data_IF_026553926615
#
_entry.id   IF_026553926615
#
_cell.length_a   1.000
_cell.length_b   1.000
_cell.length_c   1.000
_cell.angle_alpha   90.00
_cell.angle_beta   90.00
_cell.angle_gamma   90.00
#
_symmetry.space_group_name_H-M   'P 1'
#
loop_
_entity.id
_entity.type
_entity.pdbx_description
1 polymer ?
#
# COMPACT_ATOMS: atom_id res chain seq x y z
N UNK A 1 -42.69 -32.03 -62.79
CA UNK A 1 -43.65 -32.84 -61.89
C UNK A 1 -42.86 -32.87 -60.28
N UNK A 2 -42.67 -32.72 -59.49
CA UNK A 2 -42.86 -33.22 -58.37
C UNK A 2 -42.03 -34.10 -58.49
N UNK A 3 -40.95 -34.73 -57.26
CA UNK A 3 -41.50 -36.02 -55.97
C UNK A 3 -40.21 -36.42 -55.41
N UNK A 4 -40.27 -35.45 -53.76
CA UNK A 4 -40.22 -35.88 -52.50
C UNK A 4 -38.36 -36.16 -51.83
N UNK A 5 -38.35 -35.04 -51.22
CA UNK A 5 -37.69 -35.44 -49.88
C UNK A 5 -37.47 -37.17 -49.50
N UNK A 6 -36.27 -37.18 -48.98
CA UNK A 6 -35.73 -37.96 -47.20
C UNK A 6 -35.12 -37.23 -46.39
N UNK A 7 -35.28 -37.63 -45.07
CA UNK A 7 -34.48 -36.84 -44.11
C UNK A 7 -33.76 -38.05 -43.20
N UNK A 8 -33.10 -37.61 -42.37
CA UNK A 8 -32.66 -38.10 -41.43
C UNK A 8 -31.16 -38.39 -41.55
N UNK A 9 -30.23 -38.47 -40.65
CA UNK A 9 -30.37 -37.90 -39.21
C UNK A 9 -29.07 -37.22 -38.47
N UNK A 10 -29.89 -36.26 -37.57
CA UNK A 10 -28.80 -36.54 -35.73
C UNK A 10 -27.74 -36.47 -35.90
N UNK A 11 -26.32 -35.45 -35.22
CA UNK A 11 -25.73 -34.93 -34.41
C UNK A 11 -25.38 -36.38 -33.00
N UNK A 12 -24.38 -36.14 -31.81
CA UNK A 12 -23.59 -35.01 -32.15
C UNK A 12 -21.97 -35.05 -31.11
N UNK A 13 -22.03 -34.12 -30.96
CA UNK A 13 -20.97 -33.79 -29.67
C UNK A 13 -19.30 -33.78 -29.63
N UNK A 14 -18.15 -33.06 -29.89
CA UNK A 14 -17.63 -32.72 -28.48
C UNK A 14 -16.45 -31.78 -28.73
N UNK A 15 -16.21 -30.57 -28.01
CA UNK A 15 -14.89 -29.99 -27.49
C UNK A 15 -13.57 -30.01 -28.43
N UNK A 16 -13.29 -28.50 -28.91
CA UNK A 16 -12.14 -28.25 -29.08
C UNK A 16 -12.03 -26.91 -28.31
N UNK A 17 -12.13 -26.95 -26.92
CA UNK A 17 -11.57 -26.22 -25.86
C UNK A 17 -10.05 -26.66 -25.95
N UNK A 18 -9.10 -25.16 -25.57
CA UNK A 18 -8.13 -24.91 -25.67
C UNK A 18 -7.42 -24.63 -26.31
N UNK A 19 -7.14 -24.00 -26.72
CA UNK A 19 -5.70 -23.06 -25.91
C UNK A 19 -6.51 -21.12 -26.27
N UNK A 20 -7.31 -20.59 -25.49
CA UNK A 20 -6.88 -19.12 -25.29
C UNK A 20 -5.58 -19.22 -23.65
N UNK A 21 -4.72 -19.24 -24.65
CA UNK A 21 -3.66 -18.89 -23.94
C UNK A 21 -3.80 -17.91 -22.42
N UNK A 22 -3.52 -18.42 -21.68
CA UNK A 22 -3.27 -17.65 -20.57
C UNK A 22 -2.13 -17.21 -20.45
N UNK A 23 -3.06 -14.90 -21.07
CA UNK A 23 -1.90 -14.36 -21.04
C UNK A 23 -1.59 -14.02 -19.41
N UNK A 24 -0.49 -14.73 -18.80
CA UNK A 24 -0.21 -14.18 -17.85
C UNK A 24 0.37 -12.88 -18.03
N UNK A 25 -1.07 -11.80 -17.66
CA UNK A 25 -0.26 -10.25 -17.75
C UNK A 25 1.31 -9.51 -17.38
N UNK A 26 1.94 -9.94 -17.78
CA UNK A 26 3.13 -8.69 -17.38
C UNK A 26 2.46 -7.72 -16.65
N UNK A 27 2.54 -7.48 -15.80
CA UNK A 27 1.97 -6.18 -14.83
C UNK A 27 2.93 -5.09 -15.14
N UNK A 28 2.92 -4.01 -15.74
CA UNK A 28 3.53 -2.92 -16.11
C UNK A 28 4.30 -1.75 -14.86
N UNK A 29 5.56 -1.55 -14.88
CA UNK A 29 6.10 -0.84 -14.13
C UNK A 29 4.67 0.16 -13.23
N UNK A 30 3.90 0.93 -13.77
CA UNK A 30 3.08 1.30 -13.88
C UNK A 30 1.83 0.87 -12.93
N UNK A 31 1.21 -0.46 -13.08
CA UNK A 31 0.72 -1.07 -12.59
C UNK A 31 1.00 -1.25 -11.21
N UNK A 32 2.83 -2.07 -11.01
CA UNK A 32 2.91 -2.13 -9.76
C UNK A 32 3.25 -1.14 -8.84
N UNK A 33 3.27 0.00 -9.22
CA UNK A 33 3.48 1.27 -7.89
C UNK A 33 1.89 1.62 -7.99
N UNK A 34 1.02 1.64 -8.74
CA UNK A 34 -0.71 1.52 -8.35
C UNK A 34 -0.97 0.83 -7.22
N UNK A 35 -0.33 -0.87 -7.37
CA UNK A 35 -1.53 -1.73 -6.79
C UNK A 35 -0.24 -1.60 -5.30
N UNK A 36 0.73 -1.45 -5.70
CA UNK A 36 1.30 -1.01 -3.93
C UNK A 36 0.64 0.25 -3.12
N UNK A 37 0.57 1.36 -3.79
CA UNK A 37 -0.33 2.47 -3.22
C UNK A 37 -1.95 1.68 -2.46
N UNK A 38 -2.54 0.85 -3.47
CA UNK A 38 -3.94 0.40 -3.06
C UNK A 38 -3.55 -0.89 -1.99
N UNK A 39 -2.66 -1.41 -1.79
CA UNK A 39 -2.30 -2.42 -1.00
C UNK A 39 -1.95 -1.46 0.48
N UNK A 40 -0.91 -0.74 0.59
CA UNK A 40 -1.19 0.32 1.57
C UNK A 40 -2.44 0.25 2.52
N UNK A 41 -2.92 1.35 1.46
CA UNK A 41 -4.31 1.98 1.81
C UNK A 41 -5.06 0.70 2.38
N UNK A 42 -5.43 -0.47 1.69
CA UNK A 42 -6.17 -1.83 2.46
C UNK A 42 -5.78 -2.36 3.86
N UNK A 43 -4.23 -2.31 3.88
CA UNK A 43 -3.32 -3.00 5.08
C UNK A 43 -3.91 -1.90 6.22
N UNK A 44 -3.40 -0.24 5.99
CA UNK A 44 -3.48 0.47 7.41
C UNK A 44 -5.60 0.86 7.15
N UNK A 45 -5.88 0.49 6.56
CA UNK A 45 -7.81 0.48 6.58
C UNK A 45 -7.93 -0.78 7.37
N UNK A 46 -7.03 -1.93 7.28
CA UNK A 46 -7.90 -3.37 8.21
C UNK A 46 -7.37 -2.95 9.99
N UNK A 47 -5.97 -2.58 9.67
CA UNK A 47 -5.21 -2.19 10.98
C UNK A 47 -5.86 -1.20 12.03
N UNK A 48 -6.30 -0.06 11.26
CA UNK A 48 -6.94 0.98 11.83
C UNK A 48 -8.37 0.32 12.54
N UNK A 49 -8.92 -0.50 11.93
CA UNK A 49 -9.93 -1.27 12.25
C UNK A 49 -10.09 -2.06 13.46
N UNK A 50 -8.64 -2.88 13.41
CA UNK A 50 -8.31 -3.56 15.11
C UNK A 50 -7.28 -2.71 16.18
N UNK A 51 -6.57 -1.52 15.90
CA UNK A 51 -6.16 -1.49 16.57
C UNK A 51 -6.32 -0.48 17.72
N UNK A 52 -6.26 -0.39 19.10
CA UNK A 52 -7.09 0.42 20.08
C UNK A 52 -6.22 2.10 19.81
N UNK A 53 -7.37 2.43 20.32
CA UNK A 53 -7.53 4.32 20.71
C UNK A 53 -6.15 4.43 21.22
N UNK A 54 -5.68 5.82 20.84
CA UNK A 54 -5.50 6.47 19.98
C UNK A 54 -4.90 6.39 18.86
N UNK A 55 -4.43 4.38 18.91
CA UNK A 55 -3.69 4.36 17.30
C UNK A 55 -4.52 3.94 16.21
N UNK A 56 -5.58 4.11 16.20
CA UNK A 56 -6.52 3.90 15.24
C UNK A 56 -6.24 5.34 14.16
N UNK A 57 -6.35 6.41 15.14
CA UNK A 57 -6.10 7.22 13.92
C UNK A 57 -5.02 7.13 13.24
N UNK A 58 -3.45 7.06 13.66
CA UNK A 58 -2.50 6.97 12.90
C UNK A 58 -2.90 6.24 11.37
N UNK A 59 -3.21 5.02 12.19
CA UNK A 59 -3.22 4.23 11.17
C UNK A 59 -4.50 4.27 9.96
N UNK A 60 -5.92 5.36 10.47
CA UNK A 60 -6.67 5.68 9.41
C UNK A 60 -5.88 7.00 8.58
N UNK A 61 -4.93 8.16 8.96
CA UNK A 61 -4.50 8.82 8.41
C UNK A 61 -3.44 8.20 7.56
N UNK A 62 -2.58 7.04 7.72
CA UNK A 62 -1.53 6.41 7.08
C UNK A 62 -2.59 5.91 5.46
N UNK A 63 -3.81 5.45 5.81
CA UNK A 63 -4.81 4.67 5.02
C UNK A 63 -5.04 5.79 4.06
N UNK A 64 -5.38 6.97 4.85
CA UNK A 64 -5.72 8.16 3.76
C UNK A 64 -4.68 8.76 2.87
N UNK A 65 -3.54 8.59 3.21
CA UNK A 65 -2.43 9.00 2.72
C UNK A 65 -1.77 8.40 1.44
N UNK A 66 -1.65 7.02 1.15
CA UNK A 66 -1.53 5.87 0.71
C UNK A 66 -3.22 6.24 -0.58
N UNK A 67 -3.94 6.69 -0.31
CA UNK A 67 -5.44 6.77 -1.43
C UNK A 67 -4.88 7.89 -2.26
N UNK A 68 -4.70 9.12 -1.73
CA UNK A 68 -3.77 10.36 -1.93
C UNK A 68 -2.54 10.15 -2.67
N UNK A 69 -1.91 9.28 -2.55
CA UNK A 69 -0.45 8.79 -3.32
C UNK A 69 -0.83 8.09 -4.89
N UNK A 70 -2.15 7.09 -4.34
CA UNK A 70 -2.79 6.29 -5.56
C UNK A 70 -3.50 7.56 -6.90
N UNK A 71 -3.88 8.22 -6.24
CA UNK A 71 -4.89 9.31 -6.89
C UNK A 71 -3.78 9.84 -7.46
N UNK A 72 -2.88 10.33 -6.98
CA UNK A 72 -1.48 11.64 -7.22
C UNK A 72 -1.14 10.41 -8.63
N UNK A 73 -0.27 9.52 -8.39
CA UNK A 73 -0.01 8.86 -9.48
C UNK A 73 -0.55 8.35 -10.66
N UNK A 74 -1.89 8.12 -10.44
CA UNK A 74 -3.07 7.52 -11.52
C UNK A 74 -3.33 8.64 -12.32
N UNK A 75 -3.42 10.07 -11.73
CA UNK A 75 -3.33 11.40 -12.53
C UNK A 75 -2.12 11.96 -13.45
N UNK A 76 -1.35 11.84 -13.05
CA UNK A 76 0.29 11.64 -13.36
C UNK A 76 0.41 10.68 -14.52
N UNK A 77 -0.16 9.39 -14.48
CA UNK A 77 -0.15 8.45 -15.37
C UNK A 77 -0.65 8.63 -16.67
N UNK A 78 -2.53 9.33 -16.17
CA UNK A 78 -3.22 8.88 -17.20
C UNK A 78 -3.75 10.58 -17.83
N UNK A 79 -3.13 11.56 -17.67
CA UNK A 79 -3.76 13.17 -17.98
C UNK A 79 -1.94 13.65 -18.31
N UNK A 80 -0.78 13.33 -17.96
CA UNK A 80 0.40 13.46 -17.67
C UNK A 80 0.59 14.96 -16.85
N UNK A 81 -0.69 15.01 -16.10
CA UNK A 81 -0.42 16.42 -15.28
C UNK A 81 -0.11 15.83 -13.24
N UNK A 82 0.97 16.22 -13.01
CA UNK A 82 1.24 16.44 -11.99
C UNK A 82 -0.02 17.21 -10.86
N UNK A 83 -0.34 16.65 -9.58
CA UNK A 83 -1.31 17.55 -9.36
C UNK A 83 -0.05 18.62 -8.09
N UNK A 84 -0.86 19.21 -7.14
CA UNK A 84 -0.21 20.38 -5.99
C UNK A 84 -0.12 18.99 -5.48
N UNK A 85 1.37 19.15 -4.85
CA UNK A 85 1.81 18.08 -4.02
C UNK A 85 1.74 18.63 -2.48
N UNK A 86 1.06 18.02 -1.79
CA UNK A 86 1.28 18.11 -0.04
C UNK A 86 1.99 17.69 0.97
N UNK A 87 2.97 17.89 1.04
CA UNK A 87 3.93 17.45 1.88
C UNK A 87 2.80 16.66 3.58
N UNK A 88 2.98 15.38 3.33
CA UNK A 88 2.82 14.90 4.81
C UNK A 88 3.14 14.80 6.07
N UNK A 89 1.93 15.29 7.22
CA UNK A 89 2.72 15.75 8.94
C UNK A 89 2.58 14.35 9.44
N UNK A 90 2.14 13.41 9.12
CA UNK A 90 2.04 12.28 9.64
C UNK A 90 3.05 11.61 10.55
N UNK A 91 4.51 11.74 10.26
CA UNK A 91 5.28 11.52 11.19
C UNK A 91 5.29 12.44 12.83
N UNK A 92 4.77 13.70 12.84
CA UNK A 92 5.07 14.68 14.02
C UNK A 92 3.39 14.28 14.35
N UNK A 93 2.43 13.99 13.76
CA UNK A 93 0.98 13.56 14.39
C UNK A 93 1.20 11.65 15.25
N UNK A 94 2.11 11.13 14.61
CA UNK A 94 2.20 9.70 15.11
C UNK A 94 2.95 9.99 16.23
N UNK A 95 3.99 10.82 16.43
CA UNK A 95 4.93 11.00 17.40
C UNK A 95 4.32 11.26 18.38
N UNK A 96 3.36 12.80 18.53
CA UNK A 96 2.70 13.00 19.40
C UNK A 96 1.15 12.39 20.23
N UNK A 97 0.93 11.97 18.72
CA UNK A 97 -0.27 10.64 19.79
C UNK A 97 0.91 9.48 20.38
N UNK A 98 2.09 8.95 20.22
CA UNK A 98 2.54 8.09 21.18
C UNK A 98 3.29 8.84 22.27
N UNK A 99 3.55 9.98 22.35
CA UNK A 99 3.84 10.92 23.22
C UNK A 99 3.10 10.50 24.53
N UNK A 100 1.42 10.74 24.13
CA UNK A 100 0.08 11.06 24.74
C UNK A 100 0.16 10.06 25.28
N UNK A 101 0.01 8.54 24.75
CA UNK A 101 -0.16 7.54 25.10
C UNK A 101 1.00 6.86 26.11
N UNK A 102 2.01 6.98 25.81
CA UNK A 102 3.02 7.23 27.39
C UNK A 102 2.41 8.01 28.65
N UNK A 103 2.47 9.11 28.27
CA UNK A 103 2.19 9.67 29.13
C UNK A 103 0.89 9.66 30.17
N UNK A 104 -0.53 9.15 29.48
CA UNK A 104 -1.76 9.26 29.80
C UNK A 104 -2.32 7.66 30.29
N UNK A 105 -1.37 7.05 29.74
CA UNK A 105 -2.16 4.85 30.06
C UNK A 105 -0.93 4.05 29.80
N UNK A 106 0.52 4.56 29.69
CA UNK A 106 1.47 3.66 29.29
C UNK A 106 0.77 2.44 28.57
N UNK A 107 2.15 1.38 27.66
CA UNK A 107 2.04 0.36 26.43
C UNK A 107 0.94 -0.17 27.10
N UNK A 108 -0.15 -0.47 26.42
CA UNK A 108 -0.82 -1.89 26.90
C UNK A 108 -0.62 -3.43 26.27
N UNK A 109 -1.23 -4.33 26.55
CA UNK A 109 -0.73 -5.89 26.18
C UNK A 109 -1.22 -5.90 24.75
N UNK A 110 -2.17 -4.76 24.79
CA UNK A 110 -3.35 -5.12 23.11
C UNK A 110 -2.13 -4.41 22.13
N UNK A 111 -1.43 -3.48 22.75
CA UNK A 111 -0.71 -2.33 21.55
C UNK A 111 0.41 -3.95 21.36
N UNK A 112 0.98 -4.18 22.58
CA UNK A 112 2.25 -5.24 22.09
C UNK A 112 1.91 -6.43 21.77
N UNK A 113 0.93 -6.53 21.64
CA UNK A 113 0.31 -8.02 20.96
C UNK A 113 0.48 -7.94 19.38
N UNK A 114 1.07 -6.71 18.65
CA UNK A 114 -0.04 -6.37 17.22
C UNK A 114 1.96 -6.03 17.14
N UNK A 115 3.21 -6.24 17.72
CA UNK A 115 4.09 -5.37 17.55
C UNK A 115 4.97 -6.56 15.95
N UNK A 116 4.35 -7.72 15.83
CA UNK A 116 4.91 -8.20 14.34
C UNK A 116 3.95 -7.30 13.20
N UNK A 117 3.01 -6.88 13.12
CA UNK A 117 2.30 -5.92 12.39
C UNK A 117 3.01 -4.55 12.21
N UNK A 118 3.59 -4.31 13.05
CA UNK A 118 3.94 -2.86 13.17
C UNK A 118 5.72 -3.06 12.69
N UNK A 119 6.17 -3.83 12.56
CA UNK A 119 7.12 -4.38 12.35
C UNK A 119 7.28 -4.61 10.98
N UNK A 120 5.98 -5.41 10.23
CA UNK A 120 5.65 -5.27 8.71
C UNK A 120 5.22 -4.19 7.88
N UNK A 121 4.82 -3.26 8.90
CA UNK A 121 3.94 -2.00 8.27
C UNK A 121 5.29 -0.99 8.16
N UNK A 122 6.56 -1.10 8.87
CA UNK A 122 7.91 -0.47 8.90
C UNK A 122 8.52 -1.33 7.51
N UNK A 123 8.97 -2.34 7.52
CA UNK A 123 9.32 -2.94 6.72
C UNK A 123 8.97 -3.01 5.07
N UNK A 124 7.29 -2.97 5.34
CA UNK A 124 6.65 -2.24 3.80
C UNK A 124 7.15 -0.54 3.27
N UNK A 125 6.82 0.16 3.85
CA UNK A 125 7.39 1.16 4.06
C UNK A 125 8.81 1.61 3.29
N UNK A 126 9.89 0.99 4.26
CA UNK A 126 11.02 1.11 3.61
C UNK A 126 11.39 0.72 2.44
N UNK A 127 10.62 -0.38 1.56
CA UNK A 127 10.69 -0.87 0.73
C UNK A 127 10.18 -0.19 -0.05
N UNK A 128 9.08 0.34 0.52
CA UNK A 128 8.64 1.30 -1.15
C UNK A 128 8.95 2.62 -0.95
N UNK A 129 10.00 3.37 -0.27
CA UNK A 129 10.61 4.87 -0.13
C UNK A 129 11.78 4.22 -1.24
N UNK A 130 12.43 2.92 -0.87
CA UNK A 130 13.40 2.74 -1.21
C UNK A 130 13.60 2.27 -2.96
N UNK A 131 11.97 1.76 -3.38
CA UNK A 131 11.46 1.54 -4.74
C UNK A 131 11.15 3.25 -5.52
N UNK A 132 10.78 4.36 -4.74
CA UNK A 132 10.68 5.08 -4.88
C UNK A 132 11.78 5.78 -5.57
N UNK A 133 12.43 6.02 -4.58
CA UNK A 133 14.03 6.45 -4.60
C UNK A 133 14.73 6.12 -5.61
N UNK A 134 14.91 4.61 -6.14
CA UNK A 134 15.05 3.46 -7.33
C UNK A 134 14.54 4.80 -8.45
N UNK A 135 13.48 4.76 -8.22
CA UNK A 135 12.79 5.21 -9.80
C UNK A 135 13.14 6.78 -10.03
N UNK A 136 13.18 7.34 -8.85
CA UNK A 136 14.11 8.67 -9.40
C UNK A 136 15.04 8.87 -10.12
N UNK A 137 16.06 8.19 -9.66
CA UNK A 137 17.90 7.94 -9.92
C UNK A 137 17.41 7.67 -10.99
N UNK A 138 16.53 6.71 -12.02
CA UNK A 138 16.74 6.05 -12.96
C UNK A 138 15.96 7.25 -13.99
N UNK A 139 15.25 8.07 -13.20
CA UNK A 139 14.36 8.50 -14.49
C UNK A 139 14.95 10.01 -14.87
N UNK A 140 14.72 10.24 -16.27
CA UNK A 140 15.06 11.25 -17.19
C UNK A 140 14.68 12.52 -17.28
N UNK A 141 13.09 12.52 -17.29
CA UNK A 141 12.50 12.99 -17.45
C UNK A 141 12.49 14.41 -15.60
N UNK A 142 12.82 15.24 -15.78
CA UNK A 142 13.22 16.70 -14.73
C UNK A 142 11.27 16.27 -14.02
N UNK A 143 10.41 16.35 -14.50
CA UNK A 143 9.41 16.87 -13.76
C UNK A 143 8.24 15.22 -12.99
N UNK A 144 8.56 14.27 -14.34
CA UNK A 144 8.80 12.73 -13.41
C UNK A 144 9.78 12.61 -12.32
N UNK A 145 10.94 12.74 -12.41
CA UNK A 145 11.82 12.84 -11.34
C UNK A 145 11.63 13.21 -9.90
N UNK A 146 10.88 14.63 -10.38
CA UNK A 146 10.49 15.14 -8.67
C UNK A 146 9.20 14.79 -8.39
N UNK A 147 8.31 13.79 -9.40
CA UNK A 147 7.08 13.29 -8.71
C UNK A 147 7.71 11.72 -7.73
N UNK A 148 8.53 11.16 -8.17
CA UNK A 148 9.63 9.78 -7.59
C UNK A 148 10.04 10.20 -6.11
N UNK A 149 11.16 11.21 -6.52
CA UNK A 149 11.48 11.84 -5.20
C UNK A 149 10.25 12.34 -4.31
N UNK A 150 9.20 13.30 -4.56
CA UNK A 150 8.26 13.51 -3.49
C UNK A 150 7.52 12.21 -3.37
N UNK A 151 7.18 10.87 -3.82
CA UNK A 151 7.08 9.98 -3.56
C UNK A 151 7.68 9.53 -2.31
N UNK A 152 8.68 8.67 -3.13
CA UNK A 152 10.11 8.60 -1.58
C UNK A 152 9.75 9.15 -0.52
N UNK A 153 10.01 10.75 -0.44
CA UNK A 153 9.77 11.04 1.25
C UNK A 153 8.67 10.91 1.46
N UNK A 154 7.64 10.89 1.09
CA UNK A 154 5.99 10.57 0.94
C UNK A 154 6.14 9.33 2.57
N UNK A 155 7.17 8.05 1.43
CA UNK A 155 7.07 6.74 2.23
C UNK A 155 7.87 6.77 3.23
N UNK A 156 9.41 7.77 3.09
CA UNK A 156 9.66 8.12 4.46
C UNK A 156 9.43 8.39 5.78
N UNK A 157 8.37 9.27 5.59
CA UNK A 157 7.47 10.25 6.38
C UNK A 157 6.87 8.94 7.41
N UNK A 158 6.25 8.10 6.35
CA UNK A 158 5.47 6.46 6.95
C UNK A 158 6.50 5.69 7.22
N UNK A 159 7.50 5.16 6.62
CA UNK A 159 8.34 4.55 7.66
C UNK A 159 9.03 5.42 9.22
N UNK A 160 8.78 6.27 9.08
CA UNK A 160 9.57 7.37 10.35
C UNK A 160 8.28 7.05 11.65
N UNK A 161 7.24 7.14 11.04
CA UNK A 161 6.06 7.00 11.96
C UNK A 161 5.79 5.50 12.75
N UNK A 162 6.04 4.71 11.46
CA UNK A 162 6.40 3.39 11.98
C UNK A 162 7.46 2.78 12.84
N UNK A 163 8.34 3.48 12.58
CA UNK A 163 9.65 2.53 13.00
C UNK A 163 9.54 3.19 14.78
N UNK A 164 9.32 4.76 14.82
CA UNK A 164 8.78 5.12 15.77
C UNK A 164 7.73 4.38 16.64
N UNK A 165 6.65 3.84 16.06
CA UNK A 165 5.71 2.77 17.02
C UNK A 165 6.73 1.58 16.91
N UNK A 166 7.24 0.93 16.08
CA UNK A 166 7.89 -0.23 16.86
C UNK A 166 9.18 0.03 18.05
N UNK A 167 9.94 1.20 17.97
CA UNK A 167 10.57 1.30 19.22
C UNK A 167 9.73 2.13 20.38
N UNK A 168 8.50 2.85 20.36
CA UNK A 168 7.97 2.98 21.62
C UNK A 168 7.21 1.24 21.90
N UNK A 169 6.76 0.37 21.11
CA UNK A 169 6.41 -0.81 21.79
C UNK A 169 7.53 -2.13 22.38
N UNK A 170 8.72 -1.59 21.86
CA UNK A 170 9.92 -2.49 22.13
C UNK A 170 10.99 -1.61 23.25
N UNK A 171 10.74 -0.61 23.32
CA UNK A 171 11.56 0.19 24.51
C UNK A 171 11.10 -0.17 25.75
N UNK A 172 9.78 0.09 25.57
CA UNK A 172 8.86 -0.50 27.27
C UNK A 172 9.27 -2.28 27.67
N UNK A 173 10.12 -2.71 26.74
CA UNK A 173 10.44 -4.11 27.30
C UNK A 173 11.91 -4.40 27.84
N UNK A 174 12.46 -2.81 28.30
CA UNK A 174 13.85 -3.39 28.65
C UNK A 174 13.50 -3.38 30.09
N UNK A 175 13.32 -4.40 30.54
CA UNK A 175 13.22 -5.04 31.84
C UNK A 175 15.02 -5.36 32.19
N UNK A 176 15.40 -4.42 32.95
CA UNK A 176 16.83 -4.70 33.80
C UNK A 176 16.75 -5.47 35.06
N UNK A 177 17.29 -6.63 34.61
CA UNK A 177 17.31 -7.94 34.86
C UNK A 177 18.44 -7.67 36.73
N UNK A 178 17.78 -7.27 37.57
CA UNK A 178 18.30 -7.91 38.90
C UNK A 178 17.50 -7.67 40.08
#
# INVERSE_FOLDING_TARGET
MAVRRCVGGVQPLAGIHAVRTMQTQTKTARDHVLEVEIAGEEFYKKLAQTAPEPLDEVFSRLAAEEHEHHETLSKAFDVGNIPVLHESDIADVAHNIYKSIEKDRGMSKDMKSLLDIYIQARDMEAKNRDHYFKLAEEEKNPEAKKLWEFMALEEHKHYKAMDEMVKFVTDTDVWYYW
#
